data_IF_191170785707
#
_entry.id   IF_191170785707
#
_cell.length_a   1.000
_cell.length_b   1.000
_cell.length_c   1.000
_cell.angle_alpha   90.00
_cell.angle_beta   90.00
_cell.angle_gamma   90.00
#
_symmetry.space_group_name_H-M   'P 1'
#
loop_
_entity.id
_entity.type
_entity.pdbx_description
1 polymer ?
#
# COMPACT_ATOMS: atom_id res chain seq x y z
N UNK A 1 -16.48 38.69 39.51
CA UNK A 1 -16.33 39.79 39.06
C UNK A 1 -15.16 40.94 39.06
N UNK A 2 -14.45 41.87 38.08
CA UNK A 2 -13.47 42.18 38.39
C UNK A 2 -11.86 42.02 38.79
N UNK A 3 -11.23 41.41 37.86
CA UNK A 3 -10.27 42.42 37.02
C UNK A 3 -9.06 43.35 38.39
N UNK A 4 -8.42 43.16 37.77
CA UNK A 4 -6.69 44.40 38.02
C UNK A 4 -6.10 43.75 36.51
N UNK A 5 -5.93 45.04 35.76
CA UNK A 5 -5.36 45.19 34.73
C UNK A 5 -3.56 45.63 35.18
N UNK A 6 -2.34 45.30 34.29
CA UNK A 6 -1.27 46.36 33.92
C UNK A 6 -0.74 46.35 32.59
N UNK A 7 -0.91 47.27 31.48
CA UNK A 7 -0.24 47.45 30.54
C UNK A 7 1.29 47.99 30.74
N UNK A 8 1.73 47.47 29.10
CA UNK A 8 2.90 48.30 28.45
C UNK A 8 3.27 47.74 27.02
N UNK A 9 2.56 48.40 26.25
CA UNK A 9 2.83 49.74 25.47
C UNK A 9 3.64 49.22 23.82
N UNK A 10 2.45 49.48 22.46
CA UNK A 10 3.36 49.28 21.27
C UNK A 10 4.12 50.56 20.98
N UNK A 11 4.77 50.51 20.05
CA UNK A 11 5.25 51.09 18.95
C UNK A 11 5.62 49.87 17.75
N UNK A 12 5.05 50.71 16.59
CA UNK A 12 4.97 50.24 15.07
C UNK A 12 5.93 50.91 14.00
N UNK A 13 5.59 50.51 13.10
CA UNK A 13 6.17 51.01 11.82
C UNK A 13 7.10 49.96 11.59
N UNK A 14 7.99 49.52 10.18
CA UNK A 14 6.92 49.76 8.77
C UNK A 14 6.84 48.37 8.00
N UNK A 15 5.64 48.88 7.12
CA UNK A 15 5.49 48.05 5.93
C UNK A 15 5.94 48.75 5.32
N UNK A 16 6.68 48.35 4.19
CA UNK A 16 6.80 48.61 2.78
C UNK A 16 6.08 47.91 1.66
N UNK A 17 5.05 48.43 1.14
CA UNK A 17 4.39 48.09 0.21
C UNK A 17 4.17 49.07 -1.09
N UNK A 18 4.45 49.19 -1.85
CA UNK A 18 4.58 50.16 -3.72
C UNK A 18 4.63 48.86 -4.30
N UNK A 19 4.08 49.04 -5.58
CA UNK A 19 3.09 49.09 -6.00
C UNK A 19 3.08 48.89 -7.81
N UNK A 20 2.64 47.78 -8.29
CA UNK A 20 1.89 47.13 -9.97
C UNK A 20 2.88 48.13 -10.94
N UNK A 21 2.39 47.08 -12.07
CA UNK A 21 1.05 47.19 -13.17
C UNK A 21 0.77 46.14 -13.57
N UNK A 22 -0.69 45.65 -13.38
CA UNK A 22 -1.81 46.81 -13.34
C UNK A 22 -2.38 46.46 -15.12
N UNK A 23 -3.29 45.52 -15.24
CA UNK A 23 -4.47 45.96 -16.25
C UNK A 23 -5.71 45.16 -15.84
N UNK A 24 -6.61 45.79 -15.56
CA UNK A 24 -7.75 45.16 -15.00
C UNK A 24 -8.25 44.49 -16.66
N UNK A 25 -9.32 43.30 -16.19
CA UNK A 25 -10.43 43.01 -16.99
C UNK A 25 -11.20 42.64 -15.73
N UNK A 26 -13.07 43.36 -16.20
CA UNK A 26 -13.58 43.35 -15.81
C UNK A 26 -14.24 41.68 -15.74
N UNK A 27 -14.98 41.31 -14.81
CA UNK A 27 -15.97 40.11 -14.56
C UNK A 27 -15.44 38.67 -15.52
N UNK A 28 -15.04 37.52 -14.57
CA UNK A 28 -15.15 36.13 -15.09
C UNK A 28 -15.18 35.79 -13.86
N UNK A 29 -16.45 35.30 -13.84
CA UNK A 29 -16.81 34.00 -12.35
C UNK A 29 -15.77 32.83 -12.77
N UNK A 30 -14.31 32.94 -12.03
CA UNK A 30 -13.23 32.22 -12.17
C UNK A 30 -14.21 30.66 -10.93
N UNK A 31 -14.61 29.82 -12.52
CA UNK A 31 -15.15 28.25 -11.77
C UNK A 31 -14.02 27.88 -11.57
N UNK A 32 -13.52 27.76 -10.23
CA UNK A 32 -12.54 26.91 -9.67
C UNK A 32 -13.15 25.35 -9.80
N UNK A 33 -12.51 25.12 -11.22
CA UNK A 33 -12.59 23.74 -12.12
C UNK A 33 -12.03 22.71 -10.54
N UNK A 34 -13.14 21.96 -10.29
CA UNK A 34 -12.50 21.37 -8.66
C UNK A 34 -11.41 20.06 -9.72
N UNK A 35 -10.04 19.93 -8.79
CA UNK A 35 -9.18 19.17 -9.49
C UNK A 35 -10.20 17.22 -9.22
N UNK A 36 -9.75 16.86 -10.54
CA UNK A 36 -10.98 14.90 -10.64
C UNK A 36 -9.71 14.00 -11.16
N UNK A 37 -9.53 13.26 -9.68
CA UNK A 37 -8.45 12.50 -10.25
C UNK A 37 -9.72 10.85 -10.54
N UNK A 38 -8.97 10.07 -10.99
CA UNK A 38 -9.32 9.34 -11.46
C UNK A 38 -8.37 7.60 -10.83
N UNK A 39 -8.64 6.22 -10.32
CA UNK A 39 -8.02 5.82 -9.41
C UNK A 39 -8.38 4.29 -10.32
N UNK A 40 -7.44 3.46 -10.76
CA UNK A 40 -7.49 2.04 -10.75
C UNK A 40 -7.42 1.23 -9.28
N UNK A 41 -8.41 0.70 -8.93
CA UNK A 41 -8.23 0.16 -7.56
C UNK A 41 -8.92 -1.83 -7.84
N UNK A 42 -8.35 -2.54 -6.92
CA UNK A 42 -9.53 -3.89 -7.35
C UNK A 42 -9.97 -4.47 -5.80
N UNK A 43 -10.45 -5.11 -5.61
CA UNK A 43 -11.29 -5.52 -4.30
C UNK A 43 -11.06 -7.03 -4.27
N UNK A 44 -11.62 -7.57 -2.92
CA UNK A 44 -11.32 -8.56 -2.50
C UNK A 44 -12.24 -9.57 -3.42
N UNK A 45 -13.07 -9.32 -4.29
CA UNK A 45 -14.28 -9.82 -5.07
C UNK A 45 -14.24 -9.37 -6.37
N UNK A 46 -13.37 -8.66 -6.53
CA UNK A 46 -13.50 -7.47 -8.39
C UNK A 46 -12.11 -7.81 -8.78
N UNK A 47 -11.93 -7.24 -9.88
CA UNK A 47 -10.64 -7.26 -10.61
C UNK A 47 -10.13 -5.76 -11.03
N UNK A 48 -11.46 -4.79 -10.77
CA UNK A 48 -11.56 -3.71 -11.69
C UNK A 48 -12.25 -3.02 -10.77
N UNK A 49 -11.90 -1.47 -10.55
CA UNK A 49 -12.84 -0.69 -10.08
C UNK A 49 -12.27 0.42 -10.71
N UNK A 50 -12.76 1.20 -11.30
CA UNK A 50 -12.21 3.04 -11.81
C UNK A 50 -13.10 3.75 -10.62
N UNK A 51 -12.39 4.43 -9.85
CA UNK A 51 -13.09 5.83 -8.72
C UNK A 51 -12.54 7.12 -9.25
N UNK A 52 -13.77 7.41 -9.71
CA UNK A 52 -13.19 9.30 -9.84
C UNK A 52 -13.85 10.09 -8.87
N UNK A 53 -12.67 11.01 -7.83
CA UNK A 53 -13.48 11.79 -7.13
C UNK A 53 -12.98 13.60 -7.64
N UNK A 54 -14.44 14.01 -7.68
CA UNK A 54 -14.58 15.31 -8.04
C UNK A 54 -14.71 15.99 -6.80
N UNK A 55 -14.09 16.92 -5.96
CA UNK A 55 -14.39 17.79 -4.59
C UNK A 55 -15.31 16.61 -4.12
N UNK A 56 -16.06 17.03 -3.05
CA UNK A 56 -16.84 15.71 -2.42
C UNK A 56 -17.71 14.35 -3.19
N UNK A 57 -17.67 14.80 -4.67
CA UNK A 57 -18.47 13.69 -5.06
C UNK A 57 -17.90 12.45 -5.46
N UNK A 58 -17.89 11.19 -5.61
CA UNK A 58 -17.24 9.64 -5.76
C UNK A 58 -18.28 9.29 -6.99
N UNK A 59 -17.70 8.96 -8.13
CA UNK A 59 -18.41 7.85 -9.07
C UNK A 59 -17.64 6.62 -9.86
N UNK A 60 -18.12 5.46 -9.54
CA UNK A 60 -17.33 4.27 -9.73
C UNK A 60 -17.86 3.51 -10.76
N UNK A 61 -17.40 2.40 -11.31
CA UNK A 61 -17.87 1.32 -12.30
C UNK A 61 -16.90 0.68 -11.29
N UNK A 62 -17.47 -0.40 -11.27
CA UNK A 62 -16.97 -1.74 -10.53
C UNK A 62 -16.89 -2.96 -11.40
N UNK A 63 -15.81 -3.68 -11.98
CA UNK A 63 -16.49 -5.05 -12.88
C UNK A 63 -15.90 -6.09 -11.84
N UNK A 64 -16.74 -6.96 -11.84
CA UNK A 64 -16.85 -8.18 -11.17
C UNK A 64 -16.36 -9.11 -12.34
N UNK A 65 -15.36 -9.88 -11.96
CA UNK A 65 -14.45 -10.46 -13.68
C UNK A 65 -14.02 -12.01 -13.02
N UNK A 66 -14.49 -12.98 -13.38
CA UNK A 66 -14.72 -14.27 -13.38
C UNK A 66 -12.81 -14.88 -13.69
N UNK A 67 -12.61 -16.21 -13.40
CA UNK A 67 -11.01 -16.44 -13.95
C UNK A 67 -10.97 -16.95 -15.46
N UNK A 68 -12.01 -16.24 -16.20
CA UNK A 68 -11.64 -16.46 -17.61
C UNK A 68 -11.42 -15.01 -18.15
N UNK A 69 -12.09 -13.96 -17.60
CA UNK A 69 -11.82 -12.62 -18.10
C UNK A 69 -13.18 -12.11 -18.62
N UNK A 70 -13.77 -12.73 -18.27
CA UNK A 70 -15.38 -12.09 -18.85
C UNK A 70 -16.33 -11.45 -17.41
N UNK A 71 -16.46 -10.10 -17.62
CA UNK A 71 -17.58 -9.78 -16.88
C UNK A 71 -18.91 -10.35 -16.57
N UNK A 72 -18.75 -10.91 -14.97
CA UNK A 72 -20.15 -11.51 -14.53
C UNK A 72 -21.21 -10.54 -14.18
N UNK A 73 -20.79 -9.04 -13.87
CA UNK A 73 -21.66 -8.08 -13.89
C UNK A 73 -20.54 -7.04 -13.31
N UNK A 74 -21.55 -6.12 -13.19
CA UNK A 74 -20.76 -4.60 -13.23
C UNK A 74 -21.49 -3.59 -12.11
N UNK A 75 -20.98 -2.99 -11.03
CA UNK A 75 -21.51 -1.92 -10.36
C UNK A 75 -20.93 -0.29 -11.00
N UNK A 76 -22.25 0.25 -10.93
CA UNK A 76 -22.34 1.86 -11.10
C UNK A 76 -22.68 2.52 -10.03
N UNK A 77 -21.69 3.62 -9.38
CA UNK A 77 -22.00 3.72 -7.96
C UNK A 77 -21.79 5.12 -7.96
N UNK A 78 -22.52 6.19 -7.48
CA UNK A 78 -22.22 7.61 -7.16
C UNK A 78 -22.03 7.67 -5.47
N UNK A 79 -21.18 8.44 -5.03
CA UNK A 79 -21.56 8.71 -3.59
C UNK A 79 -20.92 10.18 -3.39
N UNK A 80 -21.71 10.37 -2.48
CA UNK A 80 -21.08 11.86 -1.71
C UNK A 80 -19.64 11.42 -0.65
N UNK A 81 -18.85 12.03 -0.64
CA UNK A 81 -18.09 11.70 0.87
C UNK A 81 -17.75 13.35 1.76
N UNK A 82 -18.12 12.92 2.96
CA UNK A 82 -17.41 14.32 4.14
C UNK A 82 -16.31 14.85 3.69
N UNK A 83 -15.61 15.78 5.02
CA UNK A 83 -14.61 16.07 5.25
C UNK A 83 -13.54 14.71 5.54
N UNK A 84 -12.51 15.07 5.04
CA UNK A 84 -11.58 13.68 5.85
C UNK A 84 -11.13 13.99 7.75
N UNK A 85 -11.55 13.29 8.89
CA UNK A 85 -11.15 13.23 9.73
C UNK A 85 -9.70 13.30 9.87
N UNK A 86 -9.28 13.60 10.90
CA UNK A 86 -7.97 13.24 11.24
C UNK A 86 -6.92 12.30 11.35
N UNK A 87 -7.32 11.06 10.84
CA UNK A 87 -7.15 9.68 10.80
C UNK A 87 -6.84 10.04 8.88
N UNK A 88 -7.18 10.56 8.37
CA UNK A 88 -7.25 11.12 6.90
C UNK A 88 -8.39 9.95 5.94
N UNK A 89 -9.26 9.38 6.88
CA UNK A 89 -10.36 9.04 6.32
C UNK A 89 -11.88 9.72 6.15
N UNK A 90 -12.47 9.91 4.95
CA UNK A 90 -13.54 10.23 4.98
C UNK A 90 -14.95 9.15 4.72
N UNK A 91 -15.75 9.46 5.49
CA UNK A 91 -17.41 8.73 5.25
C UNK A 91 -17.66 9.16 4.22
N UNK A 92 -18.24 7.88 3.54
CA UNK A 92 -18.91 8.52 2.66
C UNK A 92 -20.61 7.97 2.40
N UNK A 93 -21.32 8.50 1.63
CA UNK A 93 -22.62 7.39 1.32
C UNK A 93 -23.30 7.59 -0.32
N UNK A 94 -23.83 6.15 -0.23
CA UNK A 94 -23.77 6.15 -1.68
C UNK A 94 -24.83 6.57 -2.10
N UNK A 95 -25.48 7.66 -3.19
CA UNK A 95 -26.26 8.62 -3.45
C UNK A 95 -27.12 7.55 -4.34
N UNK A 96 -26.64 6.82 -5.34
CA UNK A 96 -27.04 6.16 -6.28
C UNK A 96 -25.99 5.01 -6.71
N UNK A 97 -26.75 3.58 -6.74
CA UNK A 97 -25.93 2.36 -7.23
C UNK A 97 -26.78 1.75 -8.23
N UNK A 98 -26.47 1.18 -9.06
CA UNK A 98 -26.98 0.01 -10.14
C UNK A 98 -26.53 -0.93 -10.70
N UNK A 99 -26.82 -2.05 -11.09
CA UNK A 99 -26.08 -2.99 -11.31
C UNK A 99 -26.42 -3.53 -12.51
N UNK A 100 -25.47 -3.84 -13.70
CA UNK A 100 -25.79 -4.43 -14.78
C UNK A 100 -25.13 -5.77 -15.05
N UNK A 101 -25.80 -6.90 -15.51
CA UNK A 101 -25.76 -8.26 -15.80
C UNK A 101 -24.83 -8.27 -16.65
N UNK A 102 -23.63 -8.99 -16.52
CA UNK A 102 -22.86 -9.96 -17.53
C UNK A 102 -23.09 -11.02 -17.68
N UNK A 103 -22.00 -12.03 -17.43
CA UNK A 103 -22.45 -13.33 -18.28
C UNK A 103 -23.14 -13.73 -16.55
N UNK A 104 -23.22 -13.31 -15.82
CA UNK A 104 -23.87 -13.76 -14.19
C UNK A 104 -25.27 -12.48 -13.99
N UNK A 105 -25.72 -12.78 -13.16
CA UNK A 105 -26.89 -11.64 -12.95
C UNK A 105 -26.68 -11.18 -11.53
N UNK A 106 -26.98 -10.11 -11.58
CA UNK A 106 -26.67 -9.47 -10.44
C UNK A 106 -27.58 -10.29 -8.74
N UNK A 107 -26.96 -10.03 -8.28
CA UNK A 107 -27.64 -10.60 -6.97
C UNK A 107 -28.63 -9.16 -6.32
N UNK A 108 -27.86 -8.01 -6.28
CA UNK A 108 -28.31 -6.67 -5.39
C UNK A 108 -27.32 -5.52 -5.90
N UNK A 109 -28.20 -4.27 -5.73
CA UNK A 109 -27.71 -3.36 -6.05
C UNK A 109 -26.89 -2.40 -4.42
N UNK A 110 -25.99 -1.88 -5.01
CA UNK A 110 -24.58 -1.32 -4.03
C UNK A 110 -25.62 -0.50 -3.22
N UNK A 111 -25.29 -0.03 -2.05
CA UNK A 111 -26.35 1.45 -1.26
C UNK A 111 -25.67 1.25 0.60
N UNK A 112 -25.59 2.13 0.80
CA UNK A 112 -24.87 2.02 2.48
C UNK A 112 -23.89 3.49 2.23
N UNK A 113 -23.39 3.54 3.74
CA UNK A 113 -22.45 3.84 3.81
C UNK A 113 -21.17 3.34 3.90
N UNK A 114 -19.79 3.76 2.94
CA UNK A 114 -18.22 3.31 3.20
C UNK A 114 -17.33 4.37 3.97
N UNK A 115 -16.27 4.05 4.00
CA UNK A 115 -15.14 4.66 4.97
C UNK A 115 -14.24 4.77 2.97
N UNK A 116 -13.46 5.95 3.05
CA UNK A 116 -12.45 5.86 2.12
C UNK A 116 -11.45 6.87 2.49
N UNK A 117 -10.03 6.59 1.55
CA UNK A 117 -8.51 7.26 2.43
C UNK A 117 -8.66 7.52 0.83
N UNK A 118 -8.15 9.04 0.72
CA UNK A 118 -7.15 8.92 -0.53
C UNK A 118 -6.13 9.68 -0.43
N UNK A 119 -5.40 10.00 -1.45
CA UNK A 119 -3.95 11.01 -1.61
C UNK A 119 -4.16 11.30 -3.03
N UNK A 120 -4.74 12.63 -3.24
CA UNK A 120 -5.18 13.03 -4.43
C UNK A 120 -3.86 13.01 -5.31
N UNK A 121 -4.41 12.30 -6.40
CA UNK A 121 -3.95 11.73 -7.78
C UNK A 121 -2.38 10.77 -7.72
N UNK A 122 -2.73 9.99 -6.23
CA UNK A 122 -1.77 9.01 -6.05
C UNK A 122 -2.04 7.61 -5.69
N UNK A 123 -3.32 7.98 -4.64
CA UNK A 123 -3.68 6.96 -4.13
C UNK A 123 -5.37 6.71 -3.66
N UNK A 124 -6.00 5.39 -3.97
CA UNK A 124 -7.38 5.28 -3.06
C UNK A 124 -7.61 3.92 -2.04
N UNK A 125 -7.83 4.08 -1.62
CA UNK A 125 -8.59 3.12 -0.27
C UNK A 125 -10.32 3.13 -0.10
N UNK A 126 -11.10 2.18 -0.25
CA UNK A 126 -12.32 1.96 -0.31
C UNK A 126 -12.38 0.98 0.51
N UNK A 127 -13.45 1.59 2.06
CA UNK A 127 -13.67 0.11 3.04
C UNK A 127 -14.81 -0.01 3.04
N UNK A 128 -15.81 -1.14 2.96
CA UNK A 128 -17.56 -1.07 2.79
C UNK A 128 -17.69 -1.88 4.08
N UNK A 129 -18.28 -1.31 5.14
CA UNK A 129 -18.89 -1.64 5.83
C UNK A 129 -20.20 -2.65 6.24
N UNK A 130 -19.88 -3.82 6.51
CA UNK A 130 -20.78 -5.30 6.10
C UNK A 130 -22.36 -4.61 6.45
N UNK A 131 -23.17 -4.60 6.45
CA UNK A 131 -24.45 -4.76 5.91
C UNK A 131 -24.87 -6.02 4.98
N UNK A 132 -23.84 -6.41 3.91
CA UNK A 132 -23.71 -7.22 2.85
C UNK A 132 -22.86 -8.32 3.68
N UNK A 133 -23.27 -9.64 3.29
CA UNK A 133 -22.74 -10.70 3.74
C UNK A 133 -20.74 -10.68 3.86
N UNK A 134 -20.51 -10.02 3.17
CA UNK A 134 -19.40 -9.85 2.58
C UNK A 134 -18.35 -8.15 2.71
N UNK A 135 -18.06 -7.39 3.68
CA UNK A 135 -17.03 -6.21 4.04
C UNK A 135 -15.82 -6.64 2.80
N UNK A 136 -15.75 -5.09 2.10
CA UNK A 136 -14.85 -4.97 0.64
C UNK A 136 -14.13 -4.16 1.13
N UNK A 137 -12.81 -4.69 0.81
CA UNK A 137 -11.70 -3.27 0.75
C UNK A 137 -11.42 -3.22 -0.85
N UNK A 138 -11.17 -2.00 -1.68
CA UNK A 138 -11.30 -1.57 -2.67
C UNK A 138 -9.37 -0.84 -2.47
N UNK A 139 -8.19 -1.54 -2.99
CA UNK A 139 -6.75 -1.05 -3.14
C UNK A 139 -6.28 -0.37 -4.23
N UNK A 140 -6.31 0.80 -4.73
CA UNK A 140 -6.03 1.32 -5.81
C UNK A 140 -5.21 2.63 -6.08
N UNK A 141 -4.41 2.60 -7.26
CA UNK A 141 -3.59 3.99 -7.39
C UNK A 141 -4.40 5.00 -8.65
N UNK A 142 -3.63 5.71 -9.11
CA UNK A 142 -3.81 6.94 -9.76
C UNK A 142 -3.69 6.28 -11.13
N UNK A 143 -4.99 6.41 -11.74
CA UNK A 143 -4.97 5.22 -13.01
C UNK A 143 -3.96 5.78 -14.46
N UNK A 144 -3.38 5.04 -14.96
CA UNK A 144 -2.86 5.11 -16.02
C UNK A 144 -3.88 4.97 -17.02
N UNK A 145 -3.71 6.11 -17.98
CA UNK A 145 -4.80 5.93 -19.31
C UNK A 145 -4.42 5.09 -20.49
N UNK A 146 -2.70 4.92 -20.22
CA UNK A 146 -2.20 4.10 -20.86
C UNK A 146 -1.70 2.44 -20.64
N UNK A 147 -2.58 1.87 -19.60
CA UNK A 147 -1.90 0.66 -18.47
C UNK A 147 -2.20 -0.39 -19.67
N UNK A 148 -3.00 -0.54 -20.94
CA UNK A 148 -2.99 -1.44 -21.69
C UNK A 148 -1.71 -1.44 -22.32
N UNK A 149 -1.07 -0.67 -22.60
CA UNK A 149 -0.18 -0.28 -23.46
C UNK A 149 1.21 -0.12 -22.99
N UNK A 150 1.40 0.40 -21.98
CA UNK A 150 2.69 0.65 -20.85
C UNK A 150 2.71 -0.41 -20.47
N UNK A 151 4.24 -1.09 -20.03
CA UNK A 151 4.12 -2.35 -19.31
C UNK A 151 5.20 -2.08 -18.93
N UNK A 152 5.51 -3.01 -17.79
CA UNK A 152 6.35 -2.77 -16.59
C UNK A 152 7.35 -3.34 -17.11
N UNK A 153 8.48 -2.36 -16.98
CA UNK A 153 10.12 -2.45 -17.34
C UNK A 153 10.96 -1.89 -16.32
N UNK A 154 12.44 -2.51 -16.38
CA UNK A 154 13.37 -2.39 -15.04
C UNK A 154 12.84 -3.23 -13.60
N UNK A 155 13.74 -2.39 -13.13
CA UNK A 155 13.90 -3.18 -11.37
C UNK A 155 12.92 -2.55 -10.29
N UNK A 156 11.97 -3.32 -10.14
CA UNK A 156 10.81 -2.86 -8.85
C UNK A 156 11.38 -3.66 -7.74
N UNK A 157 11.08 -3.11 -6.95
CA UNK A 157 11.04 -3.55 -5.03
C UNK A 157 9.40 -3.92 -4.89
N UNK A 158 9.11 -5.24 -4.64
CA UNK A 158 7.48 -5.88 -4.07
C UNK A 158 7.65 -6.19 -2.76
N UNK A 159 6.46 -6.01 -2.17
CA UNK A 159 5.74 -7.13 -1.17
C UNK A 159 4.75 -7.40 -1.61
N UNK A 160 4.73 -9.24 -1.02
CA UNK A 160 3.51 -10.01 -0.56
C UNK A 160 2.69 -9.72 0.57
N UNK A 161 1.12 -9.52 0.26
CA UNK A 161 0.10 -9.27 1.37
C UNK A 161 -0.51 -10.42 1.68
N UNK A 162 -0.13 -11.49 0.91
CA UNK A 162 -0.78 -12.92 1.32
C UNK A 162 0.04 -13.12 3.10
N UNK A 163 -1.18 -13.34 4.15
CA UNK A 163 -1.07 -13.48 5.41
C UNK A 163 -0.39 -15.46 5.36
N UNK A 164 -0.25 -15.41 6.71
CA UNK A 164 0.92 -17.08 7.00
C UNK A 164 1.75 -18.09 5.46
N UNK A 165 2.40 -16.49 5.23
CA UNK A 165 3.44 -16.51 4.21
C UNK A 165 4.89 -16.21 4.70
N UNK A 166 5.89 -17.08 4.62
CA UNK A 166 7.14 -16.95 5.52
C UNK A 166 8.39 -16.34 4.18
N UNK A 167 7.69 -16.29 3.04
CA UNK A 167 8.50 -15.45 2.15
C UNK A 167 7.48 -14.09 1.72
N UNK A 168 7.99 -13.21 1.76
CA UNK A 168 7.10 -11.73 1.50
C UNK A 168 7.47 -10.28 1.23
N UNK A 169 8.88 -10.09 0.88
CA UNK A 169 9.50 -9.12 0.46
C UNK A 169 10.62 -9.56 -0.85
N UNK A 170 10.87 -8.18 -1.58
CA UNK A 170 11.88 -8.27 -2.38
C UNK A 170 12.32 -7.69 -3.85
N UNK A 171 12.36 -8.13 -5.25
CA UNK A 171 12.54 -7.51 -5.97
C UNK A 171 12.36 -8.04 -7.39
N UNK A 172 12.06 -7.27 -8.05
CA UNK A 172 11.58 -8.40 -9.69
C UNK A 172 12.59 -7.15 -10.87
N UNK A 173 12.85 -8.07 -11.66
CA UNK A 173 13.36 -7.08 -13.31
C UNK A 173 12.45 -7.83 -14.28
N UNK A 174 12.17 -7.22 -14.92
CA UNK A 174 11.08 -7.23 -15.99
C UNK A 174 12.20 -6.72 -17.44
N UNK A 175 11.35 -7.76 -18.21
CA UNK A 175 11.45 -6.84 -19.67
C UNK A 175 10.64 -5.61 -20.27
N UNK A 176 10.59 -5.21 -21.65
CA UNK A 176 9.62 -4.50 -22.25
C UNK A 176 8.37 -4.75 -21.76
N UNK A 177 8.15 -5.75 -21.82
CA UNK A 177 6.55 -6.32 -21.84
C UNK A 177 6.33 -7.21 -20.86
N UNK A 178 6.54 -7.27 -19.65
CA UNK A 178 6.38 -8.20 -18.53
C UNK A 178 6.10 -9.23 -18.82
N UNK A 179 6.55 -10.31 -19.76
CA UNK A 179 6.93 -11.22 -20.07
C UNK A 179 8.09 -12.08 -19.37
N UNK A 180 9.38 -11.47 -19.79
CA UNK A 180 10.23 -12.15 -18.75
C UNK A 180 10.48 -12.15 -17.54
N UNK A 181 10.93 -12.01 -16.50
CA UNK A 181 10.85 -11.66 -15.33
C UNK A 181 11.89 -12.75 -14.51
N UNK A 182 12.78 -11.66 -14.01
CA UNK A 182 13.81 -12.12 -12.47
C UNK A 182 13.07 -11.79 -11.61
N UNK A 183 13.21 -13.06 -10.51
CA UNK A 183 12.52 -12.34 -9.43
C UNK A 183 13.55 -12.84 -8.41
N UNK A 184 13.67 -12.34 -6.92
CA UNK A 184 14.19 -12.84 -5.37
C UNK A 184 13.60 -12.15 -4.58
N UNK A 185 13.00 -13.45 -3.83
CA UNK A 185 11.70 -13.78 -2.67
C UNK A 185 12.99 -13.59 -1.11
N UNK A 186 12.24 -12.66 -0.68
CA UNK A 186 13.13 -12.80 1.10
C UNK A 186 12.28 -13.17 1.95
N UNK A 187 12.66 -13.32 3.00
CA UNK A 187 11.74 -13.94 4.04
C UNK A 187 12.96 -14.40 5.29
N UNK A 188 11.60 -14.53 6.72
CA UNK A 188 12.43 -14.83 7.86
C UNK A 188 12.79 -16.22 7.68
N UNK A 189 13.57 -17.23 8.86
CA UNK A 189 14.08 -18.19 9.45
C UNK A 189 13.96 -18.26 10.90
N UNK A 190 13.34 -18.49 12.02
CA UNK A 190 13.17 -19.01 12.80
C UNK A 190 12.64 -20.11 13.69
N UNK A 191 12.94 -20.83 14.09
CA UNK A 191 12.41 -22.07 14.69
C UNK A 191 12.19 -22.06 16.15
N UNK A 192 13.03 -21.03 16.98
CA UNK A 192 12.85 -20.60 18.11
C UNK A 192 12.33 -19.20 18.18
N UNK A 193 10.77 -18.83 18.68
CA UNK A 193 10.59 -17.28 19.19
C UNK A 193 11.91 -16.70 19.65
N UNK A 194 12.56 -16.77 20.38
CA UNK A 194 13.55 -15.92 20.74
C UNK A 194 14.78 -15.93 20.61
N UNK A 195 15.20 -16.31 19.17
CA UNK A 195 16.24 -16.04 18.62
C UNK A 195 16.29 -15.07 17.01
N UNK A 196 17.22 -14.57 17.26
CA UNK A 196 17.26 -13.54 16.15
C UNK A 196 17.07 -14.25 14.69
N UNK A 197 16.39 -14.17 13.66
CA UNK A 197 15.81 -15.09 12.79
C UNK A 197 17.43 -14.78 11.54
N UNK A 198 16.89 -15.46 10.84
CA UNK A 198 18.07 -15.27 9.74
C UNK A 198 16.91 -14.36 8.51
N UNK A 199 17.56 -13.99 7.24
CA UNK A 199 17.18 -13.69 5.99
C UNK A 199 17.44 -14.61 4.89
N UNK A 200 16.73 -15.23 4.34
CA UNK A 200 16.58 -16.24 3.78
C UNK A 200 16.25 -15.89 1.83
N UNK A 201 16.97 -16.49 1.35
CA UNK A 201 17.00 -16.22 -0.09
C UNK A 201 15.99 -17.60 -0.51
N UNK A 202 14.26 -17.43 -0.70
CA UNK A 202 13.58 -18.39 -1.28
C UNK A 202 12.94 -18.43 -2.51
N UNK A 203 13.51 -17.58 -3.34
CA UNK A 203 13.08 -18.29 -4.92
C UNK A 203 13.62 -19.05 -5.04
N UNK A 204 12.36 -20.29 -5.57
CA UNK A 204 12.35 -21.68 -6.01
C UNK A 204 12.67 -21.45 -7.70
N UNK A 205 12.37 -20.83 -8.43
CA UNK A 205 12.79 -20.70 -10.41
C UNK A 205 12.92 -18.95 -10.06
N UNK A 206 14.33 -18.88 -10.44
CA UNK A 206 14.38 -16.91 -10.65
C UNK A 206 14.24 -16.51 -11.97
N UNK A 207 13.83 -16.95 -12.67
CA UNK A 207 13.36 -16.73 -14.02
C UNK A 207 11.83 -17.27 -14.38
N UNK A 208 10.86 -16.48 -14.31
CA UNK A 208 9.55 -16.55 -14.66
C UNK A 208 9.00 -16.01 -15.92
N UNK A 209 8.53 -17.22 -16.82
CA UNK A 209 8.30 -16.90 -18.16
C UNK A 209 6.53 -16.59 -18.44
N UNK A 210 5.78 -15.83 -18.38
CA UNK A 210 4.38 -15.37 -18.82
C UNK A 210 4.09 -15.44 -20.00
N UNK A 211 3.25 -15.58 -20.37
CA UNK A 211 2.25 -15.89 -21.83
C UNK A 211 1.49 -14.86 -21.69
N UNK A 212 1.24 -13.72 -22.68
CA UNK A 212 0.23 -13.15 -22.72
C UNK A 212 -1.30 -13.57 -22.84
N UNK A 213 -1.66 -12.65 -21.89
CA UNK A 213 -3.08 -13.50 -22.44
C UNK A 213 -4.26 -12.42 -22.82
N UNK A 214 -3.95 -10.96 -22.98
CA UNK A 214 -4.36 -9.78 -23.24
C UNK A 214 -4.66 -8.89 -21.68
N UNK A 215 -5.21 -7.70 -22.46
CA UNK A 215 -5.61 -6.19 -21.53
C UNK A 215 -7.36 -6.13 -22.08
N UNK A 216 -8.06 -5.91 -20.93
CA UNK A 216 -9.09 -5.54 -20.67
C UNK A 216 -9.20 -4.49 -19.93
N UNK A 217 -9.55 -3.09 -20.65
CA UNK A 217 -9.80 -1.92 -19.01
C UNK A 217 -8.74 -2.08 -18.31
N UNK A 218 -7.71 -2.09 -18.71
CA UNK A 218 -6.70 -2.20 -17.74
C UNK A 218 -5.73 -3.13 -16.84
N UNK A 219 -6.66 -4.27 -16.93
CA UNK A 219 -6.35 -5.04 -16.40
C UNK A 219 -5.53 -6.42 -17.18
N UNK A 220 -4.18 -6.23 -17.03
CA UNK A 220 -3.70 -7.30 -17.83
C UNK A 220 -3.64 -8.73 -17.26
N UNK A 221 -4.04 -10.04 -17.71
CA UNK A 221 -3.76 -11.33 -17.88
C UNK A 221 -2.59 -12.52 -18.08
N UNK A 222 -1.99 -12.59 -17.69
CA UNK A 222 -0.87 -12.97 -18.03
C UNK A 222 -1.04 -14.90 -17.32
N UNK A 223 -0.41 -15.69 -17.88
CA UNK A 223 -0.14 -17.22 -17.48
C UNK A 223 1.13 -17.67 -16.95
N UNK A 224 1.41 -17.88 -15.99
CA UNK A 224 2.49 -18.56 -14.92
C UNK A 224 3.28 -20.19 -16.01
N UNK A 225 4.36 -20.52 -16.39
CA UNK A 225 4.28 -21.87 -16.77
C UNK A 225 3.55 -22.51 -15.25
N UNK A 226 2.72 -23.25 -16.04
CA UNK A 226 1.49 -24.65 -15.30
C UNK A 226 0.05 -24.10 -15.33
N UNK A 227 -0.50 -23.34 -16.03
CA UNK A 227 -1.51 -22.95 -15.97
C UNK A 227 -2.52 -22.18 -15.37
N UNK A 228 -1.67 -21.06 -14.34
CA UNK A 228 -2.17 -20.19 -13.47
C UNK A 228 -2.09 -18.71 -13.97
N UNK A 229 -3.29 -18.40 -13.79
CA UNK A 229 -3.31 -17.34 -14.39
C UNK A 229 -2.94 -15.57 -13.37
N UNK A 230 -2.28 -14.62 -13.74
CA UNK A 230 -1.92 -13.79 -12.83
C UNK A 230 -2.91 -12.22 -13.68
N UNK A 231 -2.99 -11.67 -12.89
CA UNK A 231 -4.06 -10.48 -13.05
C UNK A 231 -3.21 -9.12 -12.41
N UNK A 232 -3.28 -8.76 -13.50
CA UNK A 232 -1.83 -7.38 -12.98
C UNK A 232 -2.45 -5.92 -13.60
N UNK A 233 -2.10 -4.23 -12.68
CA UNK A 233 -3.05 -3.86 -13.23
C UNK A 233 -1.73 -2.78 -13.17
N UNK A 234 -1.20 -1.80 -14.03
CA UNK A 234 -0.91 -0.72 -14.32
C UNK A 234 -0.83 0.36 -14.24
N UNK A 235 0.01 1.17 -13.11
CA UNK A 235 -0.92 2.73 -12.09
C UNK A 235 0.16 3.70 -12.87
N UNK A 236 0.24 4.92 -12.73
CA UNK A 236 1.38 5.96 -12.92
C UNK A 236 2.09 5.56 -11.36
N UNK A 237 1.85 5.03 -10.16
CA UNK A 237 2.67 4.92 -9.46
C UNK A 237 4.09 3.72 -8.79
N UNK A 238 3.58 2.84 -10.38
CA UNK A 238 3.93 1.81 -10.16
C UNK A 238 2.75 0.52 -10.64
N UNK A 239 3.28 -1.04 -10.85
CA UNK A 239 2.60 -2.05 -11.03
C UNK A 239 2.27 -2.37 -9.54
N UNK A 240 0.48 -2.97 -9.53
CA UNK A 240 -0.08 -3.98 -8.62
C UNK A 240 -0.71 -4.93 -9.15
N UNK A 241 -0.16 -5.90 -8.33
CA UNK A 241 -0.54 -7.45 -8.67
C UNK A 241 -1.42 -8.43 -8.12
N UNK A 242 -2.78 -8.57 -9.48
CA UNK A 242 -4.03 -8.59 -8.45
C UNK A 242 -4.20 -9.67 -8.10
N UNK A 243 -3.76 -10.76 -8.28
CA UNK A 243 -4.40 -12.02 -8.10
C UNK A 243 -3.21 -13.30 -8.39
N UNK A 244 -2.64 -13.88 -7.16
CA UNK A 244 -1.78 -14.86 -7.25
C UNK A 244 -3.37 -16.12 -7.16
N UNK A 245 -3.25 -17.48 -6.68
CA UNK A 245 -4.24 -18.36 -6.59
C UNK A 245 -4.54 -18.26 -5.18
N UNK A 246 -6.13 -18.69 -5.11
CA UNK A 246 -6.47 -18.50 -3.32
C UNK A 246 -5.46 -18.82 -1.98
N UNK A 247 -5.16 -17.76 -1.49
CA UNK A 247 -3.85 -18.06 -0.46
C UNK A 247 -2.60 -17.74 -0.53
N UNK A 248 -2.21 -17.34 -1.50
CA UNK A 248 -1.02 -16.69 -2.07
C UNK A 248 -0.93 -15.29 -1.85
N UNK A 249 -2.48 -14.52 -1.81
CA UNK A 249 -2.28 -13.22 -1.89
C UNK A 249 -1.57 -11.98 -2.98
N UNK A 250 -1.99 -11.01 -2.84
CA UNK A 250 -1.17 -10.43 -4.02
C UNK A 250 0.35 -9.40 -3.95
N UNK A 251 0.52 -9.10 -4.80
CA UNK A 251 1.56 -8.44 -4.75
C UNK A 251 1.49 -6.89 -5.23
N UNK A 252 1.94 -5.83 -3.87
CA UNK A 252 2.08 -4.21 -4.26
C UNK A 252 3.75 -4.47 -4.84
N UNK A 253 4.10 -3.55 -5.97
CA UNK A 253 5.03 -3.02 -6.55
C UNK A 253 5.55 -2.09 -7.13
N UNK A 254 6.75 -0.97 -7.09
CA UNK A 254 7.16 0.23 -7.63
C UNK A 254 8.27 -0.19 -7.98
N UNK A 255 8.58 0.59 -9.36
CA UNK A 255 9.84 0.92 -9.47
C UNK A 255 10.98 1.11 -8.84
N UNK A 256 12.25 1.10 -8.34
CA UNK A 256 13.01 1.40 -7.36
C UNK A 256 13.81 3.06 -7.75
N UNK A 257 13.16 3.56 -8.60
CA UNK A 257 13.90 4.97 -8.96
C UNK A 257 12.11 5.76 -8.21
N UNK A 258 11.45 5.35 -8.04
CA UNK A 258 10.23 5.81 -6.86
C UNK A 258 10.88 5.17 -5.68
N UNK A 259 11.38 4.31 -5.32
CA UNK A 259 11.44 4.34 -4.41
C UNK A 259 11.98 5.74 -3.17
N UNK A 260 11.29 4.94 -2.04
CA UNK A 260 11.28 6.38 -0.94
C UNK A 260 12.61 6.26 -0.05
N UNK A 261 13.11 7.07 0.38
CA UNK A 261 14.36 7.11 0.88
C UNK A 261 13.73 7.41 2.67
N UNK A 262 14.81 7.82 3.55
CA UNK A 262 14.21 7.93 5.52
C UNK A 262 14.05 9.49 5.20
N UNK A 263 14.69 9.72 4.31
CA UNK A 263 14.84 11.30 4.66
C UNK A 263 13.19 12.21 4.45
N UNK A 264 12.30 11.09 3.42
CA UNK A 264 11.15 11.59 2.81
C UNK A 264 10.02 11.47 4.22
N UNK A 265 10.52 10.41 5.08
CA UNK A 265 9.28 10.56 6.33
C UNK A 265 9.38 11.40 7.41
N UNK A 266 10.63 12.11 6.57
CA UNK A 266 10.69 13.39 8.40
C UNK A 266 9.69 14.54 8.15
N UNK A 267 9.40 14.77 9.45
CA UNK A 267 8.25 15.50 9.68
C UNK A 267 6.75 15.82 9.06
N UNK A 268 6.42 14.54 8.50
CA UNK A 268 4.83 14.28 8.03
C UNK A 268 4.01 13.43 8.76
N UNK A 269 3.00 14.01 8.69
CA UNK A 269 1.69 13.15 9.08
C UNK A 269 1.12 12.26 7.57
N UNK A 270 1.01 11.12 8.83
CA UNK A 270 0.10 9.81 7.52
C UNK A 270 -1.09 9.43 8.21
N UNK A 271 -1.87 9.37 6.99
CA UNK A 271 -3.26 8.44 7.57
C UNK A 271 -2.98 6.89 7.44
N UNK A 272 -4.07 6.00 7.20
CA UNK A 272 -3.47 4.48 7.32
C UNK A 272 -4.89 3.94 7.58
N UNK A 273 -4.26 2.29 7.14
CA UNK A 273 -5.15 1.02 7.43
C UNK A 273 -4.28 -0.17 7.86
N UNK A 274 -4.62 -0.66 9.14
CA UNK A 274 -4.07 -1.84 9.15
C UNK A 274 -4.73 -2.82 9.14
N UNK A 275 -4.45 -4.45 8.82
CA UNK A 275 -5.15 -5.04 9.18
C UNK A 275 -4.11 -6.17 10.10
N UNK A 276 -5.29 -6.18 11.10
CA UNK A 276 -4.28 -6.86 12.51
C UNK A 276 -4.66 -8.53 12.00
N UNK A 277 -3.81 -9.53 12.75
CA UNK A 277 -4.43 -10.91 12.30
C UNK A 277 -5.50 -11.37 13.14
N UNK A 278 -6.37 -10.87 14.32
CA UNK A 278 -7.14 -11.31 14.87
C UNK A 278 -8.17 -10.31 15.26
N UNK A 279 -7.98 -9.18 14.74
CA UNK A 279 -9.34 -8.19 14.20
C UNK A 279 -10.01 -7.12 13.36
N UNK A 280 -10.94 -7.15 12.99
CA UNK A 280 -11.18 -6.27 11.66
C UNK A 280 -10.36 -5.25 10.89
N UNK A 281 -10.10 -4.61 10.34
CA UNK A 281 -9.31 -3.68 9.56
C UNK A 281 -9.09 -2.12 10.28
N UNK A 282 -8.19 -1.51 11.29
CA UNK A 282 -8.31 -0.64 11.74
C UNK A 282 -7.87 0.79 11.15
N UNK A 283 -8.16 2.13 11.45
CA UNK A 283 -7.69 3.27 11.06
C UNK A 283 -6.57 3.51 11.95
N UNK A 284 -5.35 4.07 11.03
CA UNK A 284 -4.28 4.73 11.63
C UNK A 284 -3.67 6.28 11.50
N UNK A 285 -3.56 6.94 12.41
CA UNK A 285 -2.92 8.03 12.21
C UNK A 285 -1.55 8.47 12.44
N UNK A 286 -0.85 8.77 11.87
CA UNK A 286 0.62 8.97 12.45
C UNK A 286 1.39 9.91 12.52
N UNK A 287 2.31 10.62 13.34
CA UNK A 287 2.85 12.00 12.93
C UNK A 287 4.20 11.42 13.22
N UNK A 288 5.03 11.80 12.15
CA UNK A 288 6.93 11.57 12.36
C UNK A 288 7.37 12.89 12.71
N UNK A 289 8.46 12.13 13.48
CA UNK A 289 9.70 13.48 13.82
C UNK A 289 10.68 13.92 12.60
N UNK A 290 11.86 14.41 13.46
CA UNK A 290 12.82 14.85 12.50
C UNK A 290 13.74 13.22 12.01
N UNK A 291 14.44 13.45 11.00
CA UNK A 291 15.37 12.13 10.88
C UNK A 291 17.18 12.42 12.03
N UNK A 292 16.80 11.74 12.96
CA UNK A 292 18.00 12.20 13.84
C UNK A 292 18.41 10.33 14.23
N UNK A 293 20.05 10.24 14.12
CA UNK A 293 20.91 8.92 13.78
C UNK A 293 20.86 8.28 13.00
N UNK A 294 19.74 7.70 12.01
CA UNK A 294 19.62 7.39 10.65
C UNK A 294 18.33 6.84 11.18
N UNK A 295 17.11 7.13 12.22
CA UNK A 295 16.17 6.80 12.41
C UNK A 295 14.94 7.90 12.27
N UNK A 296 13.62 7.75 11.86
CA UNK A 296 12.73 8.64 12.17
C UNK A 296 11.16 8.14 12.94
N UNK A 297 11.22 9.10 13.96
CA UNK A 297 10.41 8.86 15.26
C UNK A 297 9.18 8.78 14.74
N UNK A 298 8.28 7.98 14.70
CA UNK A 298 6.82 7.83 14.17
C UNK A 298 5.92 7.61 15.57
N UNK A 299 5.32 8.21 15.92
CA UNK A 299 3.96 8.20 17.06
C UNK A 299 2.71 8.21 16.26
N UNK A 300 2.35 6.67 16.34
CA UNK A 300 0.92 5.95 15.15
C UNK A 300 -0.16 5.65 16.49
N UNK A 301 -1.34 6.47 16.68
CA UNK A 301 -2.68 5.98 16.93
C UNK A 301 -3.19 5.16 15.93
N UNK A 302 -3.19 3.95 16.48
CA UNK A 302 -4.27 2.95 16.30
C UNK A 302 -5.31 2.55 17.07
N UNK A 303 -6.89 2.33 16.35
CA UNK A 303 -7.64 2.17 17.60
C UNK A 303 -7.74 3.11 19.05
N UNK A 304 -7.60 4.26 18.64
CA UNK A 304 -6.91 4.80 19.86
C UNK A 304 -6.37 5.08 20.70
N UNK A 305 -5.22 3.76 20.58
CA UNK A 305 -4.26 3.82 21.32
C UNK A 305 -2.48 4.15 20.87
N UNK A 306 -1.96 5.16 21.34
CA UNK A 306 -0.71 5.24 21.11
C UNK A 306 0.87 4.66 21.02
N UNK A 307 1.15 4.36 20.25
CA UNK A 307 2.58 3.35 19.58
C UNK A 307 3.81 4.39 19.05
N UNK A 308 4.56 4.29 20.01
CA UNK A 308 6.24 4.94 19.83
C UNK A 308 7.02 4.14 18.84
N UNK A 309 7.00 4.41 17.29
CA UNK A 309 8.10 3.57 16.40
C UNK A 309 9.14 4.25 15.81
N UNK A 310 9.86 3.66 15.29
CA UNK A 310 10.90 4.12 14.86
C UNK A 310 11.14 3.87 13.69
N UNK A 311 11.39 4.47 12.31
CA UNK A 311 11.48 3.87 11.04
C UNK A 311 12.84 4.30 10.56
N UNK A 312 13.47 2.82 10.42
CA UNK A 312 14.90 3.05 10.13
C UNK A 312 14.77 2.10 8.60
N UNK A 313 16.62 2.39 8.06
CA UNK A 313 16.58 1.47 6.78
C UNK A 313 16.74 0.60 7.63
N UNK A 314 17.33 -0.43 7.00
CA UNK A 314 17.78 -2.06 7.52
C UNK A 314 18.94 -2.62 7.99
N UNK A 315 19.73 -2.16 7.47
CA UNK A 315 21.77 -2.03 7.90
C UNK A 315 21.08 -0.83 9.12
N UNK A 316 20.79 -0.18 9.56
CA UNK A 316 20.85 0.50 10.98
C UNK A 316 20.51 -0.27 11.62
N UNK A 317 21.22 -0.14 12.89
CA UNK A 317 21.49 -1.29 14.22
C UNK A 317 19.81 -0.51 15.07
N UNK A 318 19.16 -1.81 15.15
CA UNK A 318 17.97 -1.98 15.66
C UNK A 318 18.83 -1.77 17.49
N UNK A 319 17.53 -1.32 18.42
CA UNK A 319 17.67 -1.64 19.75
C UNK A 319 17.40 -3.08 20.33
N UNK A 320 16.42 -4.01 19.40
CA UNK A 320 15.99 -5.04 19.91
C UNK A 320 16.86 -6.12 20.02
N UNK A 321 16.66 -6.93 20.48
CA UNK A 321 17.96 -8.12 21.26
C UNK A 321 17.49 -9.01 21.39
N UNK A 322 15.58 -9.97 22.08
CA UNK A 322 15.15 -10.61 21.72
C UNK A 322 14.05 -10.83 21.46
N UNK A 323 13.53 -11.48 20.22
CA UNK A 323 14.94 -11.31 19.21
C UNK A 323 15.41 -9.48 18.56
N UNK A 324 16.44 -10.04 18.28
CA UNK A 324 16.67 -8.63 17.57
C UNK A 324 16.69 -9.03 15.55
N UNK A 325 16.30 -7.83 14.98
CA UNK A 325 16.70 -7.95 13.50
C UNK A 325 17.50 -8.87 12.86
N UNK A 326 17.72 -10.07 11.89
CA UNK A 326 18.85 -10.02 11.40
C UNK A 326 19.62 -9.10 10.66
N UNK A 327 20.72 -9.80 10.31
CA UNK A 327 21.84 -8.67 9.28
C UNK A 327 21.55 -9.01 7.81
N UNK A 328 20.79 -7.53 7.58
CA UNK A 328 20.43 -7.80 6.15
C UNK A 328 21.41 -6.77 5.18
N UNK A 329 22.83 -6.69 5.84
CA UNK A 329 24.39 -6.82 5.24
C UNK A 329 24.69 -7.86 4.45
N UNK A 330 24.32 -9.02 5.29
CA UNK A 330 25.00 -10.40 5.11
C UNK A 330 24.18 -10.85 3.60
N UNK A 331 25.08 -11.53 2.77
CA UNK A 331 25.01 -11.90 1.41
C UNK A 331 23.92 -13.50 1.76
N UNK A 332 22.79 -13.50 1.91
CA UNK A 332 22.03 -14.27 2.55
C UNK A 332 22.63 -15.88 1.47
N UNK A 333 22.36 -17.11 2.10
CA UNK A 333 23.06 -18.27 1.98
C UNK A 333 22.24 -19.10 -0.14
N UNK A 334 22.93 -18.79 -1.06
CA UNK A 334 22.86 -19.15 -2.18
C UNK A 334 22.32 -17.87 -3.06
N UNK A 335 22.14 -16.38 -2.48
CA UNK A 335 21.77 -15.54 -3.08
C UNK A 335 22.69 -15.02 -4.45
N UNK A 336 23.58 -15.49 -4.09
CA UNK A 336 25.03 -15.43 -5.37
C UNK A 336 25.20 -15.91 -6.20
N UNK A 337 23.85 -17.11 -6.34
CA UNK A 337 23.44 -17.44 -7.45
C UNK A 337 22.68 -16.69 -8.58
N UNK A 338 21.96 -16.34 -7.96
CA UNK A 338 20.90 -14.80 -8.01
C UNK A 338 21.76 -13.97 -9.32
N UNK A 339 20.94 -13.61 -10.35
CA UNK A 339 21.42 -12.48 -11.93
C UNK A 339 21.36 -11.19 -10.77
N UNK A 340 20.42 -11.36 -10.08
CA UNK A 340 20.06 -9.34 -9.65
C UNK A 340 21.14 -9.39 -8.55
N UNK A 341 21.69 -10.36 -7.69
CA UNK A 341 22.66 -10.06 -6.82
C UNK A 341 23.71 -9.09 -7.46
N UNK A 342 23.94 -9.48 -8.58
CA UNK A 342 24.89 -8.15 -8.96
C UNK A 342 24.69 -6.78 -9.15
N UNK A 343 23.55 -6.64 -9.27
CA UNK A 343 23.30 -5.43 -8.78
C UNK A 343 22.64 -5.00 -7.66
N UNK A 344 22.10 -5.95 -7.00
CA UNK A 344 21.52 -6.30 -5.25
C UNK A 344 22.02 -6.56 -4.74
N UNK A 345 23.25 -6.43 -4.31
CA UNK A 345 24.18 -7.67 -3.20
C UNK A 345 23.66 -8.35 -1.83
N UNK A 346 23.01 -7.47 -1.54
CA UNK A 346 21.90 -7.73 0.08
C UNK A 346 20.78 -7.67 -0.20
N UNK A 347 19.82 -7.93 0.94
CA UNK A 347 18.37 -7.25 1.32
C UNK A 347 18.52 -5.62 1.62
N UNK A 348 19.47 -4.87 2.19
CA UNK A 348 19.79 -3.90 2.26
C UNK A 348 20.39 -2.89 1.34
N UNK A 349 20.43 -3.70 -0.02
CA UNK A 349 20.73 -2.90 -1.04
C UNK A 349 19.05 -2.61 -1.90
N UNK A 350 18.18 -3.57 -1.41
CA UNK A 350 16.88 -3.21 -2.41
C UNK A 350 15.95 -1.79 -2.12
N UNK A 351 16.04 -0.83 -2.99
CA UNK A 351 15.69 0.69 -2.59
C UNK A 351 13.97 0.59 -2.34
N UNK A 352 14.09 1.20 -1.29
CA UNK A 352 12.80 1.55 -0.28
C UNK A 352 12.23 0.69 1.01
N UNK A 353 13.12 -0.08 0.87
CA UNK A 353 12.61 -1.38 2.53
C UNK A 353 13.27 -0.61 3.52
N UNK A 354 12.02 -0.85 4.59
CA UNK A 354 12.41 -0.41 6.18
C UNK A 354 12.07 -1.22 6.48
N UNK A 355 12.22 -0.93 8.06
CA UNK A 355 12.54 -1.33 9.46
C UNK A 355 11.65 -1.00 10.55
N UNK A 356 10.54 -1.66 11.35
CA UNK A 356 10.25 -0.42 12.14
C UNK A 356 11.31 -1.12 13.89
N UNK A 357 11.36 -0.59 14.45
CA UNK A 357 12.05 -0.53 16.12
C UNK A 357 10.96 -0.01 17.11
N UNK A 358 11.42 -0.32 18.07
CA UNK A 358 10.34 -0.03 19.79
C UNK A 358 9.16 -0.54 19.55
N UNK A 359 9.55 -1.75 18.73
CA UNK A 359 8.35 -2.96 19.18
C UNK A 359 8.63 -3.48 20.35
N UNK A 360 7.08 -3.22 20.79
CA UNK A 360 6.91 -4.49 22.10
C UNK A 360 6.56 -5.31 22.68
N UNK A 361 6.74 -6.52 21.19
CA UNK A 361 6.72 -7.74 20.92
C UNK A 361 7.64 -8.34 20.37
N UNK A 362 7.82 -9.58 20.58
CA UNK A 362 8.98 -10.32 19.82
C UNK A 362 8.64 -10.38 17.72
N UNK A 363 7.78 -9.49 17.33
CA UNK A 363 7.58 -9.62 16.20
C UNK A 363 8.43 -8.53 15.74
N UNK A 364 8.32 -8.75 13.64
CA UNK A 364 9.32 -8.14 13.35
C UNK A 364 8.38 -7.30 12.17
N UNK A 365 8.74 -6.03 11.52
CA UNK A 365 8.17 -5.71 10.53
C UNK A 365 8.91 -4.69 9.14
N UNK A 366 8.80 -4.88 8.21
CA UNK A 366 9.08 -4.54 7.03
C UNK A 366 8.14 -3.99 6.55
N UNK A 367 8.66 -3.06 6.12
CA UNK A 367 7.76 -2.14 5.23
C UNK A 367 8.65 -1.50 4.16
N UNK A 368 8.00 -1.99 2.47
CA UNK A 368 8.43 -1.28 1.62
C UNK A 368 7.92 0.28 0.76
N UNK A 369 8.12 1.45 0.97
CA UNK A 369 7.94 2.77 0.28
C UNK A 369 7.83 2.94 -0.70
N UNK A 370 6.91 4.02 -1.23
CA UNK A 370 7.79 4.66 -2.60
C UNK A 370 7.64 5.94 -2.38
N UNK A 371 7.95 6.86 -2.93
CA UNK A 371 7.40 8.12 -3.06
C UNK A 371 7.01 8.60 -4.88
N UNK A 372 5.86 9.31 -4.56
CA UNK A 372 4.99 9.47 -6.29
C UNK A 372 4.39 10.63 -5.68
N UNK A 373 4.53 11.53 -7.01
CA UNK A 373 4.25 13.33 -6.75
C UNK A 373 4.47 14.23 -5.50
N UNK A 374 5.82 13.40 -4.74
CA UNK A 374 6.06 13.90 -3.33
C UNK A 374 5.53 13.49 -2.31
N UNK A 375 4.35 12.23 -2.75
CA UNK A 375 3.76 12.18 -1.12
C UNK A 375 4.20 10.71 -1.61
N UNK A 376 4.59 10.20 0.04
CA UNK A 376 5.19 8.60 0.35
C UNK A 376 3.68 7.71 0.30
N UNK A 377 4.22 7.02 0.48
CA UNK A 377 3.07 5.85 0.84
C UNK A 377 3.93 4.31 0.78
N UNK A 378 3.81 3.54 2.19
CA UNK A 378 4.48 2.93 2.91
C UNK A 378 3.58 1.62 3.00
N UNK A 379 3.63 0.38 2.49
CA UNK A 379 3.28 -0.52 2.88
C UNK A 379 3.91 -1.47 4.03
N UNK A 380 3.23 -1.96 4.76
CA UNK A 380 3.91 -3.19 5.93
C UNK A 380 3.67 -4.54 6.13
N UNK A 381 4.44 -4.83 6.30
CA UNK A 381 4.09 -6.30 6.70
C UNK A 381 4.64 -6.94 8.43
N UNK A 382 3.81 -7.23 9.24
CA UNK A 382 3.83 -7.64 10.64
C UNK A 382 4.20 -9.14 10.83
N UNK A 383 5.50 -9.64 10.92
CA UNK A 383 6.02 -11.03 11.27
C UNK A 383 5.53 -11.42 12.92
N UNK A 384 4.84 -12.57 12.76
CA UNK A 384 4.71 -12.68 13.87
C UNK A 384 5.33 -14.39 14.39
N UNK A 385 6.04 -14.69 15.55
CA UNK A 385 6.31 -16.21 15.15
C UNK A 385 5.23 -17.15 15.85
N UNK A 386 4.60 -18.02 15.06
CA UNK A 386 3.62 -19.31 14.76
C UNK A 386 4.54 -20.46 15.14
N UNK A 387 3.57 -21.51 15.60
CA UNK A 387 3.92 -22.65 15.89
C UNK A 387 2.81 -23.76 15.15
N UNK A 388 3.05 -25.21 15.28
CA UNK A 388 2.51 -26.24 14.55
C UNK A 388 0.95 -25.95 15.29
N UNK A 389 0.92 -25.71 16.51
CA UNK A 389 -0.50 -25.13 17.20
C UNK A 389 -1.64 -24.43 16.61
N UNK A 390 -0.98 -23.10 16.00
CA UNK A 390 -1.22 -22.00 15.74
C UNK A 390 -1.89 -22.08 14.33
N UNK A 391 -2.91 -21.50 13.68
CA UNK A 391 -4.07 -21.44 12.85
C UNK A 391 -3.46 -20.35 11.71
N UNK A 392 -3.30 -20.51 10.45
CA UNK A 392 -2.34 -20.40 9.24
C UNK A 392 -3.75 -19.38 8.73
N UNK A 393 -4.08 -18.43 8.47
CA UNK A 393 -5.27 -17.32 8.08
C UNK A 393 -5.28 -17.16 6.54
N UNK A 394 -4.54 -17.87 6.12
CA UNK A 394 -4.99 -17.79 4.47
C UNK A 394 -5.12 -19.56 4.06
N UNK A 395 -5.24 -19.91 4.88
CA UNK A 395 -5.45 -21.89 4.54
C UNK A 395 -6.61 -22.44 5.57
N UNK A 396 -6.54 -21.88 6.71
CA UNK A 396 -7.50 -22.80 7.99
C UNK A 396 -6.99 -23.60 8.42
N UNK A 397 -6.06 -24.12 7.79
CA UNK A 397 -4.80 -25.36 8.54
C UNK A 397 -3.91 -24.84 9.54
N UNK A 398 -3.25 -25.82 10.27
CA UNK A 398 -2.75 -25.78 11.21
C UNK A 398 -0.70 -25.15 10.20
N UNK A 399 -0.01 -24.40 10.81
CA UNK A 399 1.11 -23.92 10.10
C UNK A 399 1.96 -24.61 10.10
N UNK A 400 2.70 -25.38 8.94
CA UNK A 400 3.72 -26.66 9.01
C UNK A 400 4.61 -26.84 9.97
N UNK A 401 5.34 -25.87 10.25
CA UNK A 401 6.77 -25.76 11.17
C UNK A 401 6.66 -24.30 12.10
N UNK A 402 7.03 -24.45 12.86
CA UNK A 402 7.65 -23.03 14.02
C UNK A 402 8.73 -22.08 13.04
N UNK A 403 7.85 -21.25 12.88
CA UNK A 403 8.57 -19.94 12.23
C UNK A 403 7.98 -18.40 11.76
N UNK A 404 8.90 -17.66 11.71
CA UNK A 404 8.26 -16.44 11.75
C UNK A 404 6.91 -16.08 10.48
N UNK A 405 6.03 -15.64 10.32
CA UNK A 405 4.95 -15.70 9.22
C UNK A 405 4.84 -14.46 9.51
N UNK A 406 3.59 -13.91 8.14
CA UNK A 406 3.40 -12.93 7.92
C UNK A 406 1.77 -12.70 8.81
N UNK A 407 1.90 -12.33 9.27
CA UNK A 407 0.12 -12.14 10.36
C UNK A 407 -0.65 -11.00 10.08
N UNK A 408 0.04 -9.79 9.83
CA UNK A 408 -1.09 -8.48 9.40
C UNK A 408 0.10 -7.96 8.36
N UNK A 409 -0.93 -6.86 7.80
CA UNK A 409 -0.50 -6.01 7.12
C UNK A 409 -0.43 -4.50 7.29
N UNK A 410 -0.10 -3.77 6.77
CA UNK A 410 -0.23 -2.03 7.01
C UNK A 410 -0.32 -1.23 6.03
N UNK A 411 -1.38 -0.16 5.30
CA UNK A 411 -0.57 1.04 4.87
C UNK A 411 -1.09 1.71 5.11
N UNK A 412 0.22 2.91 4.56
CA UNK A 412 0.41 4.58 5.46
C UNK A 412 0.86 5.39 4.29
N UNK A 413 -0.27 6.41 4.18
CA UNK A 413 0.07 7.29 2.97
C UNK A 413 0.59 8.76 3.49
N UNK A 414 1.42 9.52 3.15
CA UNK A 414 1.05 11.27 3.59
C UNK A 414 0.10 11.95 3.46
N UNK A 415 -0.24 12.77 4.55
CA UNK A 415 -1.60 13.33 4.29
C UNK A 415 -1.32 14.68 3.38
#
# INVERSE_FOLDING_TARGET
>A
MKNVNFKLTAISVALVAVITSGCSSSGDGSSTTEDSFTYSTTSSKGDYSEWTIVGSSLTATWNVVADNGDIEYSYDVTATCGDAADSGVRSCSIDTGSCTDGTAVCTDTPTGDFDMMDVPGVALFIHTDGEFDDEQLHVGFAKNDDACTDDVSGDYTFMRTGLGLDENFGMYRSDDNFVDILHSDFGFNSAIATATPDVVYRTGTENEVLADQGCVDGVRTRSIGGGESIRSMMTNSGLFVLGFPAGQGGIVSFKTSNAASLDDFANKSFGGIVFPDDSGPEPISATSGVLTGGEVTIAATIDGVVENLSIMQLDTADSMTNPAYPDFTAVPATYDASTLSMTYATPNDIPGLFKFDNLTDGGRVIMAAMKFNDKVIGIGMVYNHRDAGDTNPANGNPFPDPNLYNTGNFILFEK
#
